data_IF_819629056374
#
_entry.id   IF_819629056374
#
_cell.length_a   1.000
_cell.length_b   1.000
_cell.length_c   1.000
_cell.angle_alpha   90.00
_cell.angle_beta   90.00
_cell.angle_gamma   90.00
#
_symmetry.space_group_name_H-M   'P 1'
#
loop_
_entity.id
_entity.type
_entity.pdbx_description
1 polymer ?
#
# COMPACT_ATOMS: atom_id res chain seq x y z
N UNK A 1 -10.67 21.81 -17.73
CA UNK A 1 -9.84 20.80 -16.64
C UNK A 1 -10.47 19.93 -15.94
N UNK A 2 -10.55 18.74 -16.15
CA UNK A 2 -11.10 17.91 -15.42
C UNK A 2 -11.05 18.07 -13.78
N UNK A 3 -12.11 17.72 -13.07
CA UNK A 3 -12.04 17.75 -11.57
C UNK A 3 -11.58 16.49 -11.07
N UNK A 4 -11.11 16.03 -10.36
CA UNK A 4 -10.52 14.13 -9.72
C UNK A 4 -11.65 13.44 -9.74
N UNK A 5 -12.77 13.70 -9.33
CA UNK A 5 -13.90 12.79 -9.88
C UNK A 5 -14.21 12.32 -11.27
N UNK A 6 -13.91 13.22 -12.31
CA UNK A 6 -14.28 13.02 -14.10
C UNK A 6 -13.28 12.32 -14.13
N UNK A 7 -11.65 12.52 -13.68
CA UNK A 7 -10.86 11.92 -13.76
C UNK A 7 -10.80 10.40 -13.36
N UNK A 8 -11.15 10.32 -12.25
CA UNK A 8 -11.50 8.97 -11.58
C UNK A 8 -12.48 7.86 -12.26
N UNK A 9 -13.61 8.74 -12.70
CA UNK A 9 -14.61 8.37 -13.43
C UNK A 9 -13.79 7.50 -14.96
N UNK A 10 -13.60 8.41 -15.91
CA UNK A 10 -12.62 8.02 -16.94
C UNK A 10 -11.91 7.36 -16.98
N UNK A 11 -10.84 7.26 -15.53
CA UNK A 11 -10.45 5.82 -15.49
C UNK A 11 -10.66 4.65 -15.36
N UNK A 12 -11.73 5.20 -14.08
CA UNK A 12 -12.21 3.15 -14.11
C UNK A 12 -13.06 2.99 -15.35
N UNK A 13 -14.04 3.74 -16.00
CA UNK A 13 -14.60 2.95 -17.60
C UNK A 13 -13.43 2.20 -18.60
N UNK A 14 -12.16 2.66 -18.41
CA UNK A 14 -11.07 1.63 -19.12
C UNK A 14 -10.63 0.57 -18.48
N UNK A 15 -10.76 0.49 -17.01
CA UNK A 15 -9.91 -0.54 -16.89
C UNK A 15 -10.85 -2.20 -17.53
N UNK A 16 -12.12 -2.09 -17.43
CA UNK A 16 -12.59 -3.64 -18.01
C UNK A 16 -11.76 -4.06 -19.60
N UNK A 17 -12.25 -2.84 -20.25
CA UNK A 17 -11.92 -3.16 -21.69
C UNK A 17 -10.25 -3.08 -21.87
N UNK A 18 -9.25 -2.81 -20.79
CA UNK A 18 -8.03 -3.13 -20.75
C UNK A 18 -7.68 -4.26 -20.27
N UNK A 19 -8.28 -4.81 -19.27
CA UNK A 19 -8.40 -6.46 -18.83
C UNK A 19 -9.01 -7.47 -19.49
N UNK A 20 -9.59 -7.31 -20.41
CA UNK A 20 -10.48 -7.92 -21.82
C UNK A 20 -8.79 -8.19 -22.92
N UNK A 21 -8.25 -7.22 -23.46
CA UNK A 21 -7.05 -7.25 -23.74
C UNK A 21 -5.92 -8.02 -23.54
N UNK A 22 -5.70 -7.58 -22.48
CA UNK A 22 -4.85 -8.15 -21.41
C UNK A 22 -5.00 -10.05 -21.28
N UNK A 23 -6.51 -10.63 -21.23
CA UNK A 23 -6.57 -11.66 -20.81
C UNK A 23 -6.36 -12.44 -22.31
N UNK A 24 -6.63 -11.81 -23.38
CA UNK A 24 -6.88 -12.11 -25.33
C UNK A 24 -5.75 -12.63 -25.33
N UNK A 25 -4.49 -11.96 -24.58
CA UNK A 25 -3.06 -12.13 -25.11
C UNK A 25 -2.07 -12.95 -24.25
N UNK A 26 -2.57 -13.12 -23.02
CA UNK A 26 -2.11 -13.58 -21.50
C UNK A 26 -2.67 -14.60 -21.36
N UNK A 27 -2.16 -15.49 -20.67
CA UNK A 27 -2.82 -16.63 -19.81
C UNK A 27 -2.60 -16.74 -18.30
N UNK A 28 -1.89 -15.96 -17.40
CA UNK A 28 -1.17 -16.32 -16.50
C UNK A 28 -2.46 -17.41 -15.72
N UNK A 29 -1.78 -18.18 -14.98
CA UNK A 29 -2.65 -19.12 -14.29
C UNK A 29 -2.45 -18.65 -12.46
N UNK A 30 -1.38 -17.81 -12.45
CA UNK A 30 -1.78 -17.37 -10.68
C UNK A 30 -0.29 -15.87 -11.34
N UNK A 31 -1.00 -14.78 -9.94
CA UNK A 31 -0.25 -13.78 -10.99
C UNK A 31 -0.45 -12.49 -9.43
N UNK A 32 0.01 -11.53 -9.92
CA UNK A 32 -0.24 -10.14 -9.11
C UNK A 32 -0.65 -9.18 -9.78
N UNK A 33 -1.77 -8.44 -9.83
CA UNK A 33 -1.80 -7.41 -10.22
C UNK A 33 -1.52 -5.92 -9.23
N UNK A 34 -0.73 -4.91 -9.32
CA UNK A 34 -0.12 -3.84 -9.19
C UNK A 34 -0.74 -2.34 -9.46
N UNK A 35 -1.95 -2.09 -8.84
CA UNK A 35 -2.45 -0.76 -9.68
C UNK A 35 -1.57 0.46 -9.15
N UNK A 36 -0.71 0.89 -10.24
CA UNK A 36 -0.86 2.73 -9.99
C UNK A 36 -1.34 3.38 -10.09
N UNK A 37 -1.43 3.89 -9.15
CA UNK A 37 -2.33 5.14 -9.33
C UNK A 37 -1.98 6.68 -8.65
N UNK A 38 -2.00 7.54 -9.07
CA UNK A 38 -1.60 9.39 -9.27
C UNK A 38 -2.65 9.05 -7.51
N UNK A 39 -1.33 9.47 -6.72
CA UNK A 39 -2.10 9.84 -5.51
C UNK A 39 -3.20 11.24 -5.39
N UNK A 40 -2.84 11.86 -6.34
CA UNK A 40 -3.28 13.24 -6.50
C UNK A 40 -5.07 13.47 -7.00
N UNK A 41 -5.54 11.90 -7.20
CA UNK A 41 -7.02 12.14 -7.56
C UNK A 41 -7.62 10.73 -6.41
N UNK A 42 -6.98 10.31 -5.47
CA UNK A 42 -7.57 9.71 -4.39
C UNK A 42 -7.73 10.99 -2.81
N UNK A 43 -8.64 10.73 -1.93
CA UNK A 43 -8.80 11.39 -0.75
C UNK A 43 -7.91 11.46 0.08
N UNK A 44 -7.68 12.26 0.48
CA UNK A 44 -6.31 12.24 1.71
C UNK A 44 -6.38 12.22 2.91
N UNK A 45 -7.83 11.93 2.88
CA UNK A 45 -8.53 12.11 4.58
C UNK A 45 -8.97 10.67 4.55
N UNK A 46 -8.88 9.57 3.22
CA UNK A 46 -9.66 8.30 3.27
C UNK A 46 -8.89 7.79 1.82
N UNK A 47 -7.58 7.56 1.89
CA UNK A 47 -7.15 6.92 0.67
C UNK A 47 -7.73 5.89 0.58
N UNK A 48 -8.25 4.54 1.14
CA UNK A 48 -8.95 3.41 1.59
C UNK A 48 -9.99 3.44 0.70
N UNK A 49 -10.58 4.37 1.32
CA UNK A 49 -12.20 4.22 0.74
C UNK A 49 -11.88 5.02 -0.67
N UNK A 50 -11.15 5.76 -0.99
CA UNK A 50 -11.06 6.33 -2.43
C UNK A 50 -10.11 5.43 -3.37
N UNK A 51 -9.52 4.50 -2.59
CA UNK A 51 -9.12 3.69 -3.97
C UNK A 51 -10.08 2.38 -4.08
N UNK A 52 -10.55 2.13 -3.22
CA UNK A 52 -11.81 0.63 -3.45
C UNK A 52 -12.33 0.91 -4.96
N UNK A 53 -12.87 1.53 -5.55
CA UNK A 53 -13.94 1.23 -6.65
C UNK A 53 -12.83 1.06 -7.61
N UNK A 54 -11.13 1.42 -7.61
CA UNK A 54 -10.79 0.98 -8.86
C UNK A 54 -10.23 -0.89 -8.61
N UNK A 55 -10.09 -0.73 -7.47
CA UNK A 55 -9.87 -2.15 -6.90
C UNK A 55 -10.98 -3.46 -7.15
N UNK A 56 -12.40 -3.13 -6.51
CA UNK A 56 -13.43 -3.73 -7.01
C UNK A 56 -13.03 -3.76 -8.41
N UNK A 57 -13.44 -2.74 -9.23
CA UNK A 57 -13.38 -2.66 -10.39
C UNK A 57 -12.82 -3.29 -11.46
N UNK A 58 -11.25 -3.59 -10.82
CA UNK A 58 -10.24 -4.65 -11.21
C UNK A 58 -10.55 -6.30 -10.74
N UNK A 59 -10.80 -6.30 -9.55
CA UNK A 59 -11.92 -7.49 -9.15
C UNK A 59 -12.83 -8.24 -10.03
N UNK A 60 -13.52 -7.25 -10.01
CA UNK A 60 -14.93 -7.56 -10.97
C UNK A 60 -14.34 -8.01 -12.42
N UNK A 61 -13.57 -7.38 -13.41
CA UNK A 61 -13.10 -7.21 -14.42
C UNK A 61 -12.32 -8.30 -14.76
N UNK A 62 -11.45 -8.63 -13.49
CA UNK A 62 -10.39 -10.12 -13.40
C UNK A 62 -11.64 -11.54 -13.46
N UNK A 63 -12.87 -11.63 -13.00
CA UNK A 63 -13.96 -12.06 -12.68
C UNK A 63 -14.71 -12.40 -13.99
N UNK A 64 -15.06 -11.30 -14.64
CA UNK A 64 -15.67 -11.12 -16.06
C UNK A 64 -14.74 -11.82 -17.04
N UNK A 65 -13.12 -11.48 -17.04
CA UNK A 65 -12.17 -12.81 -18.21
C UNK A 65 -12.44 -13.69 -17.54
N UNK A 66 -12.16 -14.17 -16.38
CA UNK A 66 -12.06 -15.65 -15.83
C UNK A 66 -12.91 -15.90 -14.35
N UNK A 67 -14.30 -16.31 -15.00
CA UNK A 67 -14.98 -16.38 -13.99
C UNK A 67 -14.89 -17.43 -13.02
N UNK A 68 -13.69 -17.91 -12.42
CA UNK A 68 -13.82 -19.28 -12.00
C UNK A 68 -12.09 -18.35 -11.06
N UNK A 69 -11.59 -17.30 -11.63
CA UNK A 69 -10.62 -16.69 -10.51
C UNK A 69 -11.29 -16.07 -9.16
N UNK A 70 -10.04 -16.33 -8.49
CA UNK A 70 -9.98 -15.92 -7.32
C UNK A 70 -9.41 -14.84 -6.99
N UNK A 71 -9.51 -13.20 -6.05
CA UNK A 71 -9.00 -12.50 -6.24
C UNK A 71 -9.13 -11.97 -5.23
N UNK A 72 -8.04 -11.24 -4.32
CA UNK A 72 -8.03 -10.97 -2.79
C UNK A 72 -6.82 -9.61 -3.13
N UNK A 73 -7.80 -8.25 -2.30
CA UNK A 73 -6.82 -7.34 -1.87
C UNK A 73 -5.78 -7.59 -0.69
N UNK A 74 -4.58 -7.59 -1.13
CA UNK A 74 -3.66 -7.18 -0.22
C UNK A 74 -3.24 -6.30 0.66
N UNK A 75 -2.68 -5.19 -0.61
CA UNK A 75 -1.79 -3.95 0.19
C UNK A 75 -2.24 -2.83 -0.43
N UNK A 76 -2.04 -1.93 0.37
CA UNK A 76 -1.91 -0.53 0.08
C UNK A 76 -1.08 0.37 0.36
N UNK A 77 -0.20 0.83 -0.10
CA UNK A 77 1.06 2.21 -0.08
C UNK A 77 0.32 2.95 -0.66
N UNK A 78 0.86 3.89 0.14
CA UNK A 78 0.63 5.56 -0.05
C UNK A 78 1.77 6.35 0.25
N UNK A 79 1.94 6.58 -1.22
CA UNK A 79 3.43 7.83 -1.32
C UNK A 79 2.64 8.66 -1.97
N UNK A 80 4.30 10.09 -1.73
CA UNK A 80 3.09 11.24 -2.09
C UNK A 80 3.17 11.49 -3.92
N UNK A 81 3.77 10.72 -4.86
CA UNK A 81 2.94 10.99 -5.91
C UNK A 81 2.38 10.01 -6.55
N UNK A 82 2.45 9.21 -6.26
CA UNK A 82 1.54 7.55 -6.66
C UNK A 82 1.42 6.65 -5.28
N UNK A 83 0.16 5.88 -5.71
CA UNK A 83 -0.21 5.10 -4.73
C UNK A 83 -0.11 3.71 -5.71
N UNK A 84 0.09 2.55 -4.61
CA UNK A 84 0.06 1.53 -4.95
C UNK A 84 -0.93 0.55 -4.36
N UNK A 85 -1.65 -0.01 -5.09
CA UNK A 85 -2.70 -1.43 -4.35
C UNK A 85 -2.21 -2.83 -5.40
N UNK A 86 -2.47 -3.28 -4.14
CA UNK A 86 -2.11 -5.15 -4.86
C UNK A 86 -3.29 -6.05 -4.73
N UNK A 87 -3.98 -6.79 -5.99
CA UNK A 87 -4.66 -7.61 -6.01
C UNK A 87 -3.73 -8.75 -6.89
N UNK A 88 -4.19 -9.63 -5.62
CA UNK A 88 -3.64 -11.33 -5.95
C UNK A 88 -4.58 -11.97 -6.60
N UNK A 89 -4.39 -12.68 -7.48
CA UNK A 89 -4.91 -13.42 -8.58
C UNK A 89 -4.88 -15.00 -9.14
N UNK A 90 -5.93 -16.21 -8.12
CA UNK A 90 -5.36 -17.30 -8.26
C UNK A 90 -4.45 -17.51 -6.99
N UNK A 91 -4.01 -16.89 -6.43
CA UNK A 91 -2.72 -17.23 -5.21
C UNK A 91 -3.80 -17.31 -3.95
N UNK A 92 -4.50 -18.69 -4.25
CA UNK A 92 -5.11 -19.24 -3.18
C UNK A 92 -4.27 -19.98 -2.04
N UNK A 93 -3.34 -20.37 -1.98
CA UNK A 93 -2.27 -21.24 -1.33
C UNK A 93 -1.24 -20.51 -0.73
N UNK A 94 -1.84 -18.89 -0.53
CA UNK A 94 -1.12 -17.86 0.10
C UNK A 94 -1.78 -17.60 1.13
N UNK A 95 -1.02 -18.59 2.30
CA UNK A 95 -1.04 -18.23 3.55
C UNK A 95 -0.65 -16.86 4.18
N UNK A 96 -1.45 -15.91 4.62
CA UNK A 96 -1.21 -14.92 4.92
C UNK A 96 -0.46 -14.61 6.37
N UNK A 97 -0.85 -15.62 7.61
CA UNK A 97 -0.08 -15.92 8.68
C UNK A 97 1.12 -15.89 8.21
N UNK A 98 2.06 -16.98 7.60
CA UNK A 98 3.11 -17.30 7.11
C UNK A 98 3.53 -16.64 5.65
N UNK A 99 3.05 -15.19 5.44
CA UNK A 99 3.30 -14.23 4.56
C UNK A 99 4.81 -13.70 4.58
N UNK A 100 5.45 -13.81 5.89
CA UNK A 100 6.55 -12.98 5.82
C UNK A 100 7.98 -14.19 5.84
N UNK A 101 7.70 -15.47 5.58
CA UNK A 101 8.58 -16.72 5.14
C UNK A 101 8.58 -16.67 3.85
N UNK A 102 7.16 -16.74 2.87
CA UNK A 102 6.89 -17.35 1.40
C UNK A 102 7.63 -15.80 0.81
N UNK A 103 8.46 -16.59 -0.41
CA UNK A 103 9.37 -14.94 -0.82
C UNK A 103 9.19 -15.78 -2.29
N UNK A 104 8.12 -16.50 -2.46
CA UNK A 104 7.85 -17.45 -3.58
C UNK A 104 7.46 -15.75 -5.15
N UNK A 105 8.51 -16.24 -6.10
CA UNK A 105 8.71 -15.28 -7.20
C UNK A 105 6.87 -15.53 -8.08
N UNK A 106 5.83 -14.93 -7.90
CA UNK A 106 4.51 -14.81 -8.44
C UNK A 106 4.85 -13.74 -9.77
N UNK A 107 4.59 -13.69 -11.04
CA UNK A 107 4.41 -13.60 -12.21
C UNK A 107 3.54 -11.73 -11.64
N UNK A 108 4.47 -10.09 -11.71
CA UNK A 108 3.76 -9.08 -11.60
C UNK A 108 3.24 -8.89 -12.73
N UNK A 109 2.08 -8.21 -13.01
CA UNK A 109 1.51 -7.22 -14.03
C UNK A 109 0.88 -5.86 -13.20
N UNK A 110 1.50 -4.64 -13.69
CA UNK A 110 1.41 -3.43 -13.28
C UNK A 110 0.36 -2.95 -14.67
N UNK A 111 -1.08 -2.20 -13.52
CA UNK A 111 -2.11 -1.49 -13.91
C UNK A 111 -2.32 -0.03 -14.10
N UNK A 112 -1.76 0.34 -14.69
CA UNK A 112 -1.43 1.73 -14.80
C UNK A 112 -2.82 2.60 -14.75
N UNK A 113 -3.35 3.29 -13.37
CA UNK A 113 -4.23 3.85 -13.89
C UNK A 113 -3.80 5.22 -14.03
N UNK A 114 -4.24 5.68 -15.04
CA UNK A 114 -3.84 7.00 -15.75
C UNK A 114 -4.67 7.55 -16.22
N UNK A 115 -4.63 8.85 -17.28
CA UNK A 115 -5.98 8.89 -18.71
C UNK A 115 -5.90 8.41 -19.82
N UNK A 116 -4.94 7.08 -19.61
CA UNK A 116 -4.65 6.09 -20.71
C UNK A 116 -4.42 4.46 -19.47
N UNK A 117 -4.90 3.77 -19.53
CA UNK A 117 -4.86 2.72 -18.72
C UNK A 117 -4.27 1.21 -19.67
N UNK A 118 -3.26 1.23 -19.19
CA UNK A 118 -1.90 0.15 -19.40
C UNK A 118 -1.75 -0.87 -18.84
N UNK A 119 -2.00 -2.35 -18.59
CA UNK A 119 -1.20 -3.56 -18.64
C UNK A 119 0.19 -3.54 -19.00
N UNK A 120 0.89 -3.73 -18.15
CA UNK A 120 2.70 -4.23 -17.83
C UNK A 120 3.45 -5.53 -17.26
N UNK A 121 3.97 -6.13 -18.03
CA UNK A 121 4.47 -7.36 -17.03
C UNK A 121 5.56 -6.25 -16.63
N UNK A 122 6.27 -6.97 -15.21
CA UNK A 122 7.50 -6.19 -14.28
C UNK A 122 7.84 -8.01 -13.69
N UNK A 123 9.15 -8.52 -14.87
CA UNK A 123 9.72 -9.72 -14.18
C UNK A 123 10.20 -8.79 -12.80
N UNK A 124 11.05 -7.77 -13.07
CA UNK A 124 11.89 -7.11 -11.37
C UNK A 124 10.83 -7.41 -10.73
N UNK A 125 9.50 -7.30 -9.95
CA UNK A 125 8.68 -7.34 -9.35
C UNK A 125 8.40 -8.45 -9.12
N UNK A 126 8.46 -9.54 -9.81
CA UNK A 126 8.00 -10.85 -9.14
C UNK A 126 8.44 -11.10 -7.74
N UNK A 127 10.08 -11.31 -7.46
CA UNK A 127 10.26 -11.45 -6.41
C UNK A 127 10.85 -10.41 -5.49
N UNK A 128 10.87 -8.81 -5.96
CA UNK A 128 10.86 -7.63 -4.90
C UNK A 128 9.34 -7.63 -4.30
N UNK A 129 8.15 -7.43 -4.92
CA UNK A 129 6.99 -7.52 -4.05
C UNK A 129 6.71 -8.39 -2.97
N UNK A 130 7.18 -9.59 -3.12
CA UNK A 130 6.78 -10.56 -2.37
C UNK A 130 7.91 -10.00 -1.09
N UNK A 131 8.92 -9.73 -0.90
CA UNK A 131 9.89 -9.23 -0.39
C UNK A 131 9.09 -8.19 0.87
N UNK A 132 8.56 -7.15 -0.29
CA UNK A 132 7.47 -5.47 0.12
C UNK A 132 6.57 -6.04 1.23
N UNK A 133 5.86 -7.32 0.52
CA UNK A 133 4.46 -7.64 1.65
C UNK A 133 4.85 -8.54 2.48
N UNK A 134 6.01 -8.99 2.51
CA UNK A 134 6.63 -9.51 4.00
C UNK A 134 6.78 -8.98 4.82
N UNK A 135 7.61 -7.45 4.19
CA UNK A 135 7.72 -6.75 5.02
C UNK A 135 6.77 -6.42 5.99
N UNK A 136 5.81 -5.73 4.88
CA UNK A 136 4.59 -4.74 5.62
C UNK A 136 3.91 -5.60 6.54
N UNK A 137 3.61 -7.34 6.21
CA UNK A 137 3.04 -7.81 7.50
C UNK A 137 3.88 -8.07 8.57
N UNK A 138 5.25 -8.16 8.42
CA UNK A 138 6.35 -8.11 9.96
C UNK A 138 5.66 -6.89 10.72
N UNK A 139 5.21 -6.05 10.04
CA UNK A 139 5.30 -4.71 10.62
C UNK A 139 3.35 -4.32 11.20
N UNK A 140 3.22 -4.86 10.37
CA UNK A 140 1.05 -4.65 10.82
C UNK A 140 0.74 -6.11 12.21
N UNK A 141 2.01 -6.82 11.84
CA UNK A 141 1.59 -8.30 12.74
C UNK A 141 0.05 -8.57 12.38
N UNK A 142 -0.87 -8.77 13.13
CA UNK A 142 -2.54 -8.88 12.98
C UNK A 142 -3.10 -8.66 12.44
N UNK A 143 -3.21 -6.89 11.87
CA UNK A 143 -3.60 -6.76 11.01
C UNK A 143 -4.72 -7.27 9.82
N UNK A 144 -6.04 -6.98 9.66
CA UNK A 144 -6.56 -7.47 8.82
C UNK A 144 -6.57 -6.93 7.46
N UNK A 145 -6.69 -7.72 6.28
CA UNK A 145 -6.54 -7.21 4.70
C UNK A 145 -7.44 -6.15 3.99
N UNK A 146 -6.98 -5.20 3.90
CA UNK A 146 -5.67 -4.77 2.98
C UNK A 146 -5.15 -4.20 4.24
N UNK A 147 -3.44 -4.84 4.11
CA UNK A 147 -2.50 -3.78 4.54
C UNK A 147 -2.21 -2.45 4.07
N UNK A 148 -1.91 -1.45 5.57
CA UNK A 148 -2.43 0.19 4.72
C UNK A 148 -1.19 0.98 5.40
N UNK A 149 0.14 1.06 4.65
CA UNK A 149 1.18 1.47 4.92
C UNK A 149 0.67 3.22 4.29
N UNK A 150 1.06 4.06 5.21
CA UNK A 150 1.04 5.73 4.51
C UNK A 150 2.18 6.29 4.98
N UNK A 151 2.69 7.03 3.63
CA UNK A 151 4.14 7.40 3.57
C UNK A 151 3.71 9.15 3.33
N UNK A 152 2.53 9.46 3.07
CA UNK A 152 2.08 10.93 3.09
C UNK A 152 2.15 11.65 4.42
N UNK A 153 2.23 11.12 5.76
CA UNK A 153 1.32 11.60 6.80
C UNK A 153 2.73 11.71 7.60
N UNK A 154 3.34 13.00 8.70
CA UNK A 154 4.25 12.64 9.81
C UNK A 154 3.95 11.29 10.42
N UNK A 155 5.01 10.36 10.81
CA UNK A 155 4.86 9.52 12.05
C UNK A 155 5.35 9.84 13.10
N UNK A 156 4.42 10.48 14.08
CA UNK A 156 4.10 11.00 15.35
C UNK A 156 4.93 9.99 16.31
N UNK A 157 6.01 9.53 16.55
CA UNK A 157 6.70 8.62 17.59
C UNK A 157 6.52 9.30 19.09
N UNK A 158 5.43 8.93 19.87
CA UNK A 158 5.83 9.24 21.59
C UNK A 158 6.97 8.36 22.11
N UNK A 159 8.31 9.21 22.46
CA UNK A 159 9.23 8.56 23.30
C UNK A 159 9.07 9.28 24.58
N UNK A 160 9.29 7.67 25.46
CA UNK A 160 9.01 8.15 26.84
C UNK A 160 10.34 7.82 27.63
N UNK A 161 10.89 8.86 27.93
CA UNK A 161 12.26 8.95 28.45
C UNK A 161 11.81 8.79 30.00
N UNK A 162 12.51 7.25 30.12
CA UNK A 162 12.63 7.19 31.78
C UNK A 162 13.85 8.14 32.62
N UNK A 163 14.34 9.15 32.93
CA UNK A 163 15.45 9.56 33.53
C UNK A 163 15.36 8.58 35.05
N UNK A 164 16.12 7.70 34.94
CA UNK A 164 16.89 7.07 36.01
C UNK A 164 17.35 8.52 37.35
N UNK A 165 16.58 8.84 38.09
CA UNK A 165 17.23 9.68 38.97
C UNK A 165 18.45 9.06 40.18
N UNK A 166 19.64 10.09 40.60
CA UNK A 166 20.30 9.39 40.82
C UNK A 166 19.96 10.49 42.49
N UNK A 167 19.55 9.16 43.51
CA UNK A 167 19.34 9.93 44.35
C UNK A 167 20.18 11.28 45.16
N UNK A 168 19.57 12.26 44.84
CA UNK A 168 19.54 13.49 45.12
C UNK A 168 18.46 14.44 46.72
N UNK A 169 18.98 14.34 47.63
CA UNK A 169 18.13 14.13 48.89
C UNK A 169 17.46 15.86 49.18
N UNK A 170 16.68 15.98 48.13
CA UNK A 170 15.62 17.12 48.14
C UNK A 170 14.14 16.92 47.63
N UNK A 171 13.34 16.33 48.03
CA UNK A 171 11.85 15.76 47.55
C UNK A 171 10.97 16.90 46.64
N UNK A 172 11.60 17.60 45.31
CA UNK A 172 10.65 17.86 44.42
C UNK A 172 10.69 17.32 43.35
N UNK A 173 9.34 16.05 42.93
CA UNK A 173 9.47 15.66 41.99
C UNK A 173 9.12 16.87 40.34
N UNK A 174 9.85 16.87 39.69
CA UNK A 174 9.79 17.53 38.23
C UNK A 174 8.88 16.58 37.46
N UNK A 175 8.18 17.22 36.56
CA UNK A 175 7.28 16.78 35.86
C UNK A 175 7.94 15.92 34.63
N UNK A 176 7.65 14.66 34.08
CA UNK A 176 8.29 14.45 33.04
C UNK A 176 8.14 15.25 31.85
N UNK A 177 9.70 15.52 31.15
CA UNK A 177 9.59 16.63 30.08
C UNK A 177 9.15 15.49 28.69
N UNK A 178 8.01 15.88 28.37
CA UNK A 178 7.54 14.98 26.82
C UNK A 178 8.40 15.63 25.46
N UNK A 179 9.64 15.15 25.03
CA UNK A 179 9.92 15.12 24.06
C UNK A 179 9.02 14.27 22.73
N UNK A 180 8.65 15.22 21.66
CA UNK A 180 8.03 15.04 20.39
C UNK A 180 8.91 14.56 19.26
N UNK A 181 8.82 13.16 18.51
CA UNK A 181 10.23 13.48 18.01
C UNK A 181 8.70 12.93 16.56
N UNK A 182 9.00 13.68 15.99
CA UNK A 182 8.35 13.89 14.43
C UNK A 182 9.42 13.15 13.53
N UNK A 183 8.77 11.99 12.82
CA UNK A 183 9.36 11.32 11.63
C UNK A 183 8.46 12.23 10.35
N UNK A 184 9.87 12.85 9.53
CA UNK A 184 9.11 13.23 8.22
C UNK A 184 9.58 12.20 7.27
N UNK A 185 8.60 12.16 6.23
CA UNK A 185 8.84 11.00 5.22
C UNK A 185 9.31 11.94 3.63
N UNK A 186 10.45 12.67 3.94
CA UNK A 186 11.29 12.98 2.83
C UNK A 186 12.34 12.07 2.01
N UNK A 187 11.80 11.47 1.42
CA UNK A 187 12.77 10.40 0.15
C UNK A 187 12.53 9.22 1.04
N UNK A 188 12.42 8.51 1.75
CA UNK A 188 12.46 7.35 1.56
C UNK A 188 12.80 6.90 2.74
N UNK A 189 14.23 8.21 3.76
CA UNK A 189 14.28 7.40 4.51
C UNK A 189 14.05 8.43 5.93
N UNK A 190 13.68 7.66 6.83
CA UNK A 190 13.46 8.08 8.10
C UNK A 190 14.36 8.99 8.34
N UNK A 191 14.23 10.30 8.59
CA UNK A 191 14.84 11.60 9.69
C UNK A 191 14.31 11.88 10.65
N UNK A 192 15.13 12.08 12.08
CA UNK A 192 14.66 12.07 13.06
C UNK A 192 14.88 13.61 13.43
N UNK A 193 13.91 14.58 13.79
CA UNK A 193 14.02 15.81 14.30
C UNK A 193 13.32 16.33 15.75
N UNK A 194 14.56 16.66 16.78
CA UNK A 194 14.66 16.63 18.01
C UNK A 194 13.68 17.96 18.04
N UNK A 195 12.66 17.96 18.64
CA UNK A 195 12.02 19.24 19.12
C UNK A 195 12.06 19.64 20.53
N UNK A 196 12.88 20.56 20.73
CA UNK A 196 13.29 21.46 21.83
C UNK A 196 11.94 22.66 22.12
N UNK A 197 11.68 22.89 23.21
CA UNK A 197 10.61 23.26 24.31
C UNK A 197 11.43 25.07 23.74
#
# INVERSE_FOLDING_TARGET
>A
MMNQEETRSLIASQIQHTMDQFFQTTTPTRFRLVGDTPTAILDSEDYLTSIKPFVTKVQQSVKFCRPNARTRFLALRIVSRHSYFVVDVNNVDYDYETAHEVTTSIPVYVIRLSRRVKITRNPTEDKNLAWILATMHRGHGNDPLPLVDDYTRPVVITVWSQQRRGLDSVGTASQPQQIGVELGAEGGRRQFRLLSK
#
